data_IF_202942009110
#
_entry.id   IF_202942009110
#
_cell.length_a   1.000
_cell.length_b   1.000
_cell.length_c   1.000
_cell.angle_alpha   90.00
_cell.angle_beta   90.00
_cell.angle_gamma   90.00
#
_symmetry.space_group_name_H-M   'P 1'
#
loop_
_entity.id
_entity.type
_entity.pdbx_description
1 polymer ?
#
# COMPACT_ATOMS: atom_id res chain seq x y z
N UNK A 1 2.25 12.55 -7.18
CA UNK A 1 1.59 11.35 -7.18
C UNK A 1 2.41 10.32 -7.06
N UNK A 2 2.51 8.95 -6.18
CA UNK A 2 3.82 8.11 -6.14
C UNK A 2 3.34 7.41 -6.90
N UNK A 3 4.66 6.68 -6.99
CA UNK A 3 5.00 5.12 -8.33
C UNK A 3 4.48 4.02 -8.01
N UNK A 4 3.50 3.95 -7.41
CA UNK A 4 2.70 3.01 -7.02
C UNK A 4 1.51 3.35 -6.54
N UNK A 5 1.40 4.20 -6.85
CA UNK A 5 -0.47 4.99 -5.94
C UNK A 5 -1.52 4.25 -6.49
N UNK A 6 -2.43 5.23 -6.10
CA UNK A 6 -3.51 4.59 -6.14
C UNK A 6 -5.18 5.23 -5.67
N UNK A 7 -5.97 5.18 -6.45
CA UNK A 7 -7.34 5.66 -5.97
C UNK A 7 -8.42 5.48 -6.21
N UNK A 8 -8.88 5.58 -4.31
CA UNK A 8 -10.16 4.58 -4.45
C UNK A 8 -11.58 5.13 -5.63
N UNK A 9 -12.63 4.47 -6.51
CA UNK A 9 -13.66 4.48 -6.87
C UNK A 9 -14.65 3.70 -6.38
N UNK A 10 -15.68 4.42 -5.76
CA UNK A 10 -16.65 3.53 -5.14
C UNK A 10 -17.80 3.06 -5.88
N UNK A 11 -18.34 1.96 -6.40
CA UNK A 11 -19.90 1.52 -6.84
C UNK A 11 -20.79 3.16 -6.73
N UNK A 12 -21.21 3.32 -7.61
CA UNK A 12 -21.91 4.73 -7.95
C UNK A 12 -21.37 5.63 -8.46
N UNK A 13 -19.75 6.16 -8.14
CA UNK A 13 -19.37 7.01 -8.03
C UNK A 13 -19.27 7.53 -10.52
N UNK A 14 -19.47 8.74 -10.61
CA UNK A 14 -19.30 8.86 -12.01
C UNK A 14 -17.70 9.23 -12.06
N UNK A 15 -17.27 7.99 -12.75
CA UNK A 15 -15.53 8.47 -13.20
C UNK A 15 -15.01 8.65 -14.21
N UNK A 16 -16.43 8.93 -15.76
CA UNK A 16 -16.01 9.90 -17.37
C UNK A 16 -17.11 10.37 -17.43
N UNK A 17 -17.06 11.30 -18.19
CA UNK A 17 -18.38 12.28 -19.03
C UNK A 17 -17.92 12.12 -19.96
N UNK A 18 -18.49 11.64 -21.16
CA UNK A 18 -18.21 11.08 -22.74
C UNK A 18 -18.94 12.10 -23.24
N UNK A 19 -18.38 13.34 -24.24
CA UNK A 19 -19.68 13.80 -24.84
C UNK A 19 -19.87 13.19 -26.42
N UNK A 20 -20.69 12.66 -26.73
CA UNK A 20 -20.77 11.86 -27.72
C UNK A 20 -21.47 12.97 -29.25
N UNK A 21 -21.57 12.64 -30.36
CA UNK A 21 -21.85 13.63 -31.35
C UNK A 21 -22.65 12.47 -32.67
N UNK A 22 -23.48 12.54 -32.53
CA UNK A 22 -23.94 10.95 -33.88
C UNK A 22 -24.46 12.18 -35.24
N UNK A 23 -24.17 11.08 -36.44
CA UNK A 23 -24.20 11.82 -37.44
C UNK A 23 -24.88 10.01 -37.98
N UNK A 24 -26.00 10.47 -39.22
CA UNK A 24 -26.52 9.15 -39.76
C UNK A 24 -26.24 9.60 -41.57
N UNK A 25 -25.50 8.72 -42.39
CA UNK A 25 -25.23 9.22 -43.88
C UNK A 25 -26.57 8.70 -44.53
N UNK A 26 -27.62 7.64 -44.39
CA UNK A 26 -28.52 7.76 -45.03
C UNK A 26 -30.20 8.62 -44.68
N UNK A 27 -30.61 9.39 -45.02
CA UNK A 27 -32.26 9.97 -45.20
C UNK A 27 -32.06 11.29 -44.00
N UNK A 28 -31.32 11.69 -44.49
CA UNK A 28 -31.21 13.62 -43.57
C UNK A 28 -30.88 13.32 -41.97
N UNK A 29 -30.36 12.12 -41.31
CA UNK A 29 -30.05 12.36 -40.10
C UNK A 29 -29.63 13.22 -40.07
N UNK A 30 -30.38 14.43 -38.76
CA UNK A 30 -30.26 15.26 -37.74
C UNK A 30 -29.11 14.88 -37.23
N UNK A 31 -28.14 15.62 -36.52
CA UNK A 31 -26.42 15.25 -35.98
C UNK A 31 -27.10 15.59 -34.70
N UNK A 32 -27.22 14.65 -33.47
CA UNK A 32 -27.18 14.71 -32.76
C UNK A 32 -26.13 15.04 -31.31
N UNK A 33 -26.20 15.96 -29.84
CA UNK A 33 -25.47 15.39 -28.93
C UNK A 33 -26.18 14.90 -27.68
N UNK A 34 -25.13 13.93 -27.39
CA UNK A 34 -25.99 13.18 -26.08
C UNK A 34 -24.42 13.09 -25.08
N UNK A 35 -24.56 13.24 -23.80
CA UNK A 35 -23.84 13.04 -22.99
C UNK A 35 -23.98 11.66 -22.48
N UNK A 36 -22.60 10.59 -22.27
CA UNK A 36 -22.69 9.30 -21.40
C UNK A 36 -21.82 10.02 -19.91
N UNK A 37 -22.86 9.15 -18.92
CA UNK A 37 -22.06 9.76 -17.78
C UNK A 37 -21.26 8.00 -17.35
N UNK A 38 -20.42 7.62 -17.57
CA UNK A 38 -19.91 6.41 -16.93
C UNK A 38 -19.76 6.48 -15.34
N UNK A 39 -20.59 5.37 -14.48
CA UNK A 39 -20.83 4.92 -13.86
C UNK A 39 -19.95 4.06 -13.19
N UNK A 40 -19.29 3.66 -12.10
CA UNK A 40 -18.47 2.57 -11.69
C UNK A 40 -19.59 1.56 -11.45
N UNK A 41 -19.41 0.24 -11.46
CA UNK A 41 -20.68 -0.54 -10.85
C UNK A 41 -20.13 -1.42 -9.63
N UNK A 42 -18.71 -1.39 -9.91
CA UNK A 42 -18.00 -1.93 -8.11
C UNK A 42 -16.62 -0.57 -8.21
N UNK A 43 -16.81 -1.15 -6.65
CA UNK A 43 -14.98 -0.81 -5.85
C UNK A 43 -14.34 -0.86 -6.46
N UNK A 44 -13.35 0.10 -7.01
CA UNK A 44 -12.14 -0.38 -7.15
C UNK A 44 -11.05 0.48 -6.31
N UNK A 45 -9.83 0.06 -6.82
CA UNK A 45 -8.19 1.14 -7.05
C UNK A 45 -7.80 1.10 -8.42
N UNK A 46 -7.69 2.60 -8.65
CA UNK A 46 -7.27 2.50 -10.03
C UNK A 46 -6.18 3.29 -10.08
N UNK A 47 -4.73 2.72 -10.21
CA UNK A 47 -3.92 2.71 -10.18
C UNK A 47 -3.14 4.03 -10.97
N UNK A 48 -2.23 5.08 -10.35
CA UNK A 48 -2.59 6.49 -10.20
C UNK A 48 -0.91 6.23 -10.66
N UNK A 49 -0.05 5.63 -10.85
CA UNK A 49 1.58 5.29 -11.13
C UNK A 49 1.42 4.49 -12.24
N UNK A 50 3.19 4.24 -12.67
CA UNK A 50 3.23 3.43 -13.79
C UNK A 50 3.31 1.81 -13.25
N UNK A 51 3.58 1.95 -12.24
CA UNK A 51 3.48 0.48 -10.93
C UNK A 51 2.30 -0.16 -10.03
N UNK A 52 2.00 -1.06 -9.99
CA UNK A 52 0.86 -1.55 -9.02
C UNK A 52 1.08 -2.41 -7.94
N UNK A 53 0.57 -2.86 -6.90
CA UNK A 53 1.40 -3.89 -5.80
C UNK A 53 0.51 -4.47 -5.78
N UNK A 54 0.69 -5.80 -5.54
CA UNK A 54 -0.45 -7.26 -5.84
C UNK A 54 -1.28 -7.27 -4.39
N UNK A 55 -1.34 -6.15 -3.49
CA UNK A 55 -2.29 -5.76 -2.48
C UNK A 55 -2.22 -4.41 -1.88
N UNK A 56 -3.14 -4.01 -1.75
CA UNK A 56 -3.19 -2.42 -1.08
C UNK A 56 -3.52 -2.44 0.58
N UNK A 57 -3.85 -3.60 0.64
CA UNK A 57 -3.83 -3.65 2.59
C UNK A 57 -3.24 -5.33 2.54
N UNK A 58 -2.24 -5.46 3.45
CA UNK A 58 -1.92 -6.55 3.77
C UNK A 58 -1.77 -7.11 5.46
N UNK A 59 -2.71 -8.13 5.55
CA UNK A 59 -2.74 -8.31 7.22
C UNK A 59 -1.59 -9.61 7.66
N UNK A 60 -0.87 -9.54 8.28
CA UNK A 60 0.07 -10.25 8.85
C UNK A 60 0.12 -11.09 9.95
N UNK A 61 -0.37 -12.12 10.58
CA UNK A 61 -0.27 -12.10 12.16
C UNK A 61 1.07 -13.04 11.71
N UNK A 62 1.38 -12.39 13.56
CA UNK A 62 2.54 -12.84 13.87
C UNK A 62 2.60 -13.99 14.55
N UNK A 63 3.67 -14.77 14.98
CA UNK A 63 3.33 -15.94 16.19
C UNK A 63 3.57 -15.13 17.06
N UNK A 64 3.22 -16.33 18.23
CA UNK A 64 3.79 -16.13 19.98
C UNK A 64 5.09 -15.03 19.99
N UNK A 65 5.30 -14.36 20.54
CA UNK A 65 6.54 -13.40 21.33
C UNK A 65 7.65 -14.42 21.53
N UNK A 66 8.76 -14.18 20.70
CA UNK A 66 9.37 -13.68 19.96
C UNK A 66 9.06 -14.17 18.45
N UNK A 67 8.40 -14.35 17.81
CA UNK A 67 8.25 -14.81 16.69
C UNK A 67 8.49 -13.82 15.70
N UNK A 68 7.97 -14.53 14.12
CA UNK A 68 8.50 -13.74 13.03
C UNK A 68 7.21 -14.07 11.53
N UNK A 69 7.43 -13.00 11.13
CA UNK A 69 6.53 -13.75 9.94
C UNK A 69 6.94 -12.81 8.23
N UNK A 70 6.92 -13.38 7.27
CA UNK A 70 7.28 -13.13 6.17
C UNK A 70 5.94 -12.30 5.18
N UNK A 71 6.40 -10.96 5.14
CA UNK A 71 5.37 -9.74 4.33
C UNK A 71 5.24 -10.45 2.71
N UNK A 72 3.61 -10.93 2.63
CA UNK A 72 3.85 -11.32 1.11
C UNK A 72 3.48 -10.09 0.28
N UNK A 73 3.94 -9.18 0.02
CA UNK A 73 3.70 -7.87 -0.61
C UNK A 73 5.05 -7.86 -2.14
N UNK A 74 4.43 -7.48 -2.91
CA UNK A 74 5.00 -6.77 -4.16
C UNK A 74 4.43 -6.43 -4.94
N UNK A 75 5.64 -5.58 -5.82
CA UNK A 75 5.19 -4.30 -6.75
C UNK A 75 6.23 -4.99 -8.35
N UNK A 76 5.04 -4.47 -9.75
CA UNK A 76 5.78 -4.54 -10.47
C UNK A 76 5.01 -3.16 -11.63
N UNK A 77 5.58 -2.97 -12.44
CA UNK A 77 5.77 -1.88 -12.92
C UNK A 77 5.22 -2.54 -15.07
N UNK A 78 4.62 -1.56 -15.39
CA UNK A 78 4.03 -1.97 -16.71
C UNK A 78 4.86 -1.40 -17.94
N UNK A 79 6.15 -0.60 -17.46
CA UNK A 79 7.25 -0.52 -18.17
C UNK A 79 8.45 -0.62 -17.28
N UNK A 80 9.97 -0.75 -17.62
CA UNK A 80 10.45 -0.56 -16.60
C UNK A 80 10.88 0.40 -15.92
N UNK A 81 11.47 0.33 -14.62
CA UNK A 81 11.20 1.86 -13.71
C UNK A 81 11.97 1.21 -12.90
N UNK A 82 13.22 2.19 -12.49
CA UNK A 82 13.60 2.11 -10.83
C UNK A 82 12.57 2.67 -9.96
N UNK A 83 12.88 2.29 -8.60
CA UNK A 83 12.11 2.13 -7.48
C UNK A 83 12.98 2.24 -6.24
N UNK A 84 12.28 3.34 -5.26
CA UNK A 84 12.63 2.82 -4.13
C UNK A 84 11.10 2.67 -3.52
N UNK A 85 11.19 2.18 -1.72
CA UNK A 85 10.19 2.17 -0.91
C UNK A 85 10.59 2.63 0.40
N UNK A 86 9.76 3.48 1.26
CA UNK A 86 10.06 3.92 2.52
C UNK A 86 8.36 3.17 3.37
N UNK A 87 8.82 3.01 4.97
CA UNK A 87 7.85 2.91 5.54
C UNK A 87 7.50 4.14 6.29
N UNK A 88 6.31 4.42 6.77
CA UNK A 88 5.82 5.53 7.60
C UNK A 88 4.86 4.43 8.90
N UNK A 89 4.60 5.65 9.72
CA UNK A 89 3.67 4.91 10.95
C UNK A 89 4.46 5.44 12.03
N UNK A 90 3.40 5.44 13.29
CA UNK A 90 4.06 6.00 14.13
C UNK A 90 5.00 4.75 15.12
N UNK A 91 5.60 5.57 15.21
CA UNK A 91 6.86 4.93 16.55
C UNK A 91 7.05 5.03 17.90
N UNK A 92 8.10 4.13 18.61
CA UNK A 92 7.74 4.77 20.15
C UNK A 92 9.73 4.77 20.46
N UNK A 93 10.77 4.29 19.42
CA UNK A 93 11.79 4.48 19.91
C UNK A 93 12.35 5.94 19.03
N UNK A 94 13.56 6.17 19.57
CA UNK A 94 14.27 7.32 18.72
C UNK A 94 14.71 6.86 17.40
N UNK A 95 15.35 5.27 17.42
CA UNK A 95 15.78 5.02 16.05
C UNK A 95 14.66 5.11 14.85
N UNK A 96 13.09 5.05 15.09
CA UNK A 96 12.36 5.19 14.40
C UNK A 96 12.04 3.32 13.88
N UNK A 97 12.41 2.69 14.71
CA UNK A 97 12.38 1.01 14.33
C UNK A 97 11.17 0.18 14.39
N UNK A 98 11.05 0.98 15.48
CA UNK A 98 9.65 0.25 16.20
C UNK A 98 8.30 0.70 16.60
N UNK A 99 7.43 0.50 15.42
CA UNK A 99 6.10 0.52 15.66
C UNK A 99 5.48 0.08 16.63
N UNK A 100 4.91 1.35 16.91
CA UNK A 100 3.64 1.72 18.30
C UNK A 100 2.73 0.47 18.16
N UNK A 101 2.31 -0.34 19.40
CA UNK A 101 1.08 -0.83 19.51
C UNK A 101 0.02 -0.01 19.57
N UNK A 102 -1.37 -0.88 18.52
CA UNK A 102 -2.53 0.40 18.50
C UNK A 102 -3.29 -0.89 18.87
N UNK A 103 -3.25 -1.36 19.59
CA UNK A 103 -4.51 -2.49 19.82
C UNK A 103 -4.94 -1.91 21.12
N UNK A 104 -6.29 -2.15 21.59
CA UNK A 104 -7.04 -2.02 22.63
C UNK A 104 -6.07 -1.83 23.91
N UNK A 105 -6.57 -0.73 24.62
CA UNK A 105 -5.64 -0.46 26.16
C UNK A 105 -6.07 -1.74 26.46
N UNK A 106 -7.17 -1.93 27.27
CA UNK A 106 -8.05 -3.73 28.07
C UNK A 106 -6.66 -4.54 27.41
N UNK A 107 -6.16 -4.78 26.39
CA UNK A 107 -5.99 -6.06 25.58
C UNK A 107 -4.41 -5.71 25.64
N UNK A 108 -3.73 -5.02 25.80
CA UNK A 108 -2.56 -4.20 25.02
C UNK A 108 -1.24 -4.95 25.76
N UNK A 109 -0.45 -5.62 25.08
CA UNK A 109 0.83 -5.50 25.82
C UNK A 109 1.88 -4.09 25.83
N UNK A 110 2.55 -4.37 26.85
CA UNK A 110 2.96 -3.22 26.90
C UNK A 110 4.61 -3.59 27.18
N UNK A 111 5.72 -2.29 26.24
CA UNK A 111 7.28 -2.64 26.46
C UNK A 111 7.64 -3.16 24.92
N UNK A 112 6.16 -3.49 24.18
CA UNK A 112 6.87 -4.17 22.70
C UNK A 112 5.95 -3.42 21.52
N UNK A 113 6.25 -3.44 20.52
CA UNK A 113 5.83 -3.12 19.27
C UNK A 113 6.04 -3.79 17.88
N UNK A 114 5.79 -3.66 17.24
CA UNK A 114 6.22 -4.04 15.77
C UNK A 114 7.44 -3.64 15.13
N UNK A 115 8.11 -4.61 14.50
CA UNK A 115 9.32 -4.25 13.67
C UNK A 115 9.53 -4.44 12.21
N UNK A 116 9.97 -3.68 11.06
CA UNK A 116 10.35 -4.47 9.88
C UNK A 116 11.50 -4.79 9.15
N UNK A 117 11.71 -5.74 8.98
CA UNK A 117 13.39 -6.33 8.44
C UNK A 117 13.34 -6.44 6.79
N UNK A 118 14.39 -6.38 6.43
CA UNK A 118 14.57 -7.06 5.17
C UNK A 118 15.85 -7.41 5.49
N UNK A 119 16.17 -8.72 4.36
CA UNK A 119 17.45 -9.05 4.53
C UNK A 119 18.98 -8.84 5.80
N UNK A 120 17.84 -9.07 6.66
CA UNK A 120 18.00 -9.10 8.42
C UNK A 120 18.33 -7.59 8.97
N UNK A 121 18.02 -6.51 8.12
CA UNK A 121 18.65 -5.14 8.60
C UNK A 121 17.40 -5.07 9.04
N UNK A 122 16.89 -4.50 10.40
CA UNK A 122 15.81 -3.45 10.65
C UNK A 122 16.15 -2.20 10.29
N UNK A 123 14.50 -1.49 9.62
CA UNK A 123 14.23 -0.56 8.87
C UNK A 123 13.94 0.02 9.44
N UNK A 124 13.97 1.91 9.54
CA UNK A 124 13.26 2.71 10.18
C UNK A 124 12.51 3.63 9.06
N UNK A 125 11.93 4.19 9.72
CA UNK A 125 10.70 5.16 9.30
C UNK A 125 11.31 5.96 8.50
N UNK A 126 10.91 6.51 7.32
CA UNK A 126 10.86 7.28 6.27
C UNK A 126 12.40 7.01 5.65
N UNK A 127 13.23 6.25 5.47
CA UNK A 127 14.25 5.70 5.45
C UNK A 127 14.04 4.58 3.66
N UNK A 128 14.66 5.98 2.52
CA UNK A 128 14.34 4.73 1.22
C UNK A 128 15.24 3.83 0.91
N UNK A 129 14.32 2.69 0.86
CA UNK A 129 14.74 1.53 0.29
C UNK A 129 14.94 1.12 -0.59
N UNK A 130 16.15 1.01 -1.72
CA UNK A 130 16.15 0.90 -3.33
C UNK A 130 15.68 -0.90 -3.28
N UNK A 131 14.93 -1.53 -4.51
CA UNK A 131 14.05 -2.22 -5.39
C UNK A 131 15.11 -2.25 -6.68
N UNK A 132 16.09 -1.39 -6.76
CA UNK A 132 16.37 -1.58 -8.02
C UNK A 132 15.57 -1.27 -9.45
N UNK A 133 15.79 -1.85 -10.34
CA UNK A 133 14.94 -2.21 -11.54
C UNK A 133 13.74 -3.07 -11.51
N UNK A 134 12.68 -2.35 -11.79
CA UNK A 134 11.20 -3.19 -11.40
C UNK A 134 10.45 -3.08 -12.89
N UNK A 135 10.01 -4.29 -13.19
CA UNK A 135 9.72 -4.65 -14.60
C UNK A 135 8.59 -5.13 -14.77
N UNK A 136 7.94 -5.58 -15.55
CA UNK A 136 6.24 -6.54 -15.67
C UNK A 136 6.51 -7.53 -14.53
N UNK A 137 7.57 -8.39 -14.46
CA UNK A 137 7.85 -9.36 -13.53
C UNK A 137 7.46 -8.72 -11.98
N UNK A 138 6.68 -9.60 -11.03
CA UNK A 138 6.81 -9.24 -9.95
C UNK A 138 7.95 -9.08 -9.24
N UNK A 139 7.98 -8.13 -8.22
CA UNK A 139 9.28 -7.85 -7.32
C UNK A 139 8.88 -8.15 -6.08
N UNK A 140 9.33 -9.12 -4.79
CA UNK A 140 9.03 -8.64 -3.72
C UNK A 140 10.00 -7.88 -3.19
N UNK A 141 9.16 -7.23 -1.99
CA UNK A 141 9.89 -6.66 -1.03
C UNK A 141 10.61 -7.03 -0.55
N UNK A 142 10.86 -8.16 -0.06
CA UNK A 142 11.62 -8.97 0.80
C UNK A 142 11.53 -8.51 2.25
N UNK A 143 10.26 -7.87 2.57
CA UNK A 143 10.43 -7.80 4.40
C UNK A 143 9.29 -8.80 5.13
N UNK A 144 9.77 -8.74 6.56
CA UNK A 144 9.41 -9.35 7.78
C UNK A 144 9.31 -8.16 8.24
N UNK A 145 8.01 -9.11 9.13
CA UNK A 145 8.04 -8.15 10.16
C UNK A 145 8.42 -9.55 11.56
N UNK A 146 8.61 -8.14 12.75
CA UNK A 146 8.82 -9.44 14.10
C UNK A 146 8.40 -8.09 15.17
N UNK A 147 9.05 -8.61 16.52
CA UNK A 147 8.81 -7.82 17.78
C UNK A 147 9.72 -7.06 17.80
N UNK A 148 9.52 -5.60 18.01
CA UNK A 148 10.49 -4.80 18.68
C UNK A 148 10.06 -4.40 20.17
N UNK A 149 11.21 -4.41 20.91
CA UNK A 149 11.15 -4.05 22.03
C UNK A 149 11.51 -2.78 22.14
N UNK A 150 10.55 -1.58 23.01
CA UNK A 150 10.52 -0.64 23.33
C UNK A 150 11.57 0.26 24.62
N UNK A 151 12.40 -0.56 25.20
CA UNK A 151 12.93 -0.19 26.25
C UNK A 151 12.24 -0.64 28.16
N UNK A 152 10.90 -0.43 27.55
CA UNK A 152 9.96 -0.94 28.54
C UNK A 152 9.85 -2.72 29.02
N UNK A 153 9.51 -2.68 30.50
CA UNK A 153 9.31 -4.40 30.91
C UNK A 153 8.25 -4.75 29.66
N UNK A 154 8.51 -6.02 29.19
CA UNK A 154 7.78 -6.58 28.07
C UNK A 154 6.57 -6.70 29.07
N UNK A 155 4.98 -6.61 28.58
CA UNK A 155 4.05 -7.46 29.78
C UNK A 155 2.89 -8.25 28.21
N UNK A 156 2.49 -9.43 28.95
CA UNK A 156 1.69 -10.00 27.97
C UNK A 156 0.51 -9.09 27.76
N UNK A 157 -0.27 -9.37 25.79
CA UNK A 157 -1.19 -8.98 25.63
C UNK A 157 -1.33 -8.59 24.27
N UNK A 158 -2.17 -7.97 23.76
CA UNK A 158 -1.99 -8.10 22.32
C UNK A 158 -1.53 -7.23 21.58
N UNK A 159 -0.58 -7.18 20.72
CA UNK A 159 0.33 -6.12 19.64
C UNK A 159 -0.47 -6.27 18.30
N UNK A 160 -1.23 -4.63 18.01
CA UNK A 160 -0.92 -4.42 16.60
C UNK A 160 -0.53 -3.43 15.85
N UNK A 161 0.29 -3.36 14.84
CA UNK A 161 0.59 -1.86 14.32
C UNK A 161 0.38 -1.81 12.56
N UNK A 162 0.42 -0.61 12.72
CA UNK A 162 -0.39 -0.33 11.30
C UNK A 162 0.68 0.47 10.90
N UNK A 163 0.97 -0.11 8.98
CA UNK A 163 2.20 0.34 8.76
C UNK A 163 2.45 0.86 7.21
N UNK A 164 2.36 1.67 6.93
CA UNK A 164 2.21 2.48 5.84
C UNK A 164 3.62 1.89 4.60
N UNK A 165 3.18 1.67 3.26
CA UNK A 165 4.22 1.37 2.38
C UNK A 165 3.93 2.81 1.08
N UNK A 166 4.98 3.63 0.92
CA UNK A 166 4.85 4.07 -0.34
C UNK A 166 6.01 4.45 -1.45
N UNK A 167 5.70 3.74 -2.18
CA UNK A 167 6.62 3.44 -3.20
C UNK A 167 6.89 5.04 -4.47
N UNK A 168 8.43 5.53 -4.56
CA UNK A 168 8.93 6.49 -5.25
C UNK A 168 9.46 6.29 -6.10
N UNK A 169 9.75 6.96 -7.34
CA UNK A 169 10.65 7.02 -8.45
C UNK A 169 12.40 6.81 -7.99
N UNK A 170 13.17 6.40 -8.28
CA UNK A 170 14.55 6.95 -8.53
C UNK A 170 15.08 7.75 -8.97
#
# INVERSE_FOLDING_TARGET
>A
VGAAGGVVIKAGEVIARIHMYKIATLGSGNPRNFTWNIISNNSVVMPTGGCTVDSRNVTVNLPDFPGSAEIPLGVYCSSEQKLSFYLSGATTDSARQVFANTAPDATKASGVGVSLMRNGKILATGENISLGTVNKSKVPLGLSATYGQTGNKVSAGTVQSVIGVTFIYE
#
